data_IF_501179859157
#
_entry.id   IF_501179859157
#
_cell.length_a   1.000
_cell.length_b   1.000
_cell.length_c   1.000
_cell.angle_alpha   90.00
_cell.angle_beta   90.00
_cell.angle_gamma   90.00
#
_symmetry.space_group_name_H-M   'P 1'
#
loop_
_entity.id
_entity.type
_entity.pdbx_description
1 polymer ?
#
# COMPACT_ATOMS: atom_id res chain seq x y z
N UNK A 1 -23.52 23.78 14.76
CA UNK A 1 -24.87 23.84 15.09
C UNK A 1 -24.14 23.80 16.78
N UNK A 2 -25.56 24.68 17.32
CA UNK A 2 -25.39 25.59 18.39
C UNK A 2 -26.16 24.94 18.81
N UNK A 3 -26.02 23.95 20.12
CA UNK A 3 -26.91 23.27 21.04
C UNK A 3 -27.50 24.39 21.89
N UNK A 4 -28.31 24.81 22.29
CA UNK A 4 -28.85 25.96 23.03
C UNK A 4 -29.49 24.76 24.30
N UNK A 5 -28.82 24.90 25.45
CA UNK A 5 -29.51 24.28 26.46
C UNK A 5 -30.23 24.93 27.57
N UNK A 6 -31.85 24.75 27.97
CA UNK A 6 -32.00 25.76 29.30
C UNK A 6 -31.27 25.58 30.52
N UNK A 7 -31.59 27.05 30.82
CA UNK A 7 -30.76 28.09 31.69
C UNK A 7 -30.76 26.65 33.40
N UNK A 8 -30.35 26.38 33.77
CA UNK A 8 -29.83 25.09 34.89
C UNK A 8 -29.88 23.98 34.76
N UNK A 9 -29.94 23.06 33.27
CA UNK A 9 -29.56 21.69 33.28
C UNK A 9 -27.82 21.65 33.40
N UNK A 10 -27.05 22.08 32.91
CA UNK A 10 -26.10 21.46 33.04
C UNK A 10 -24.65 22.87 33.95
N UNK A 11 -23.94 22.39 35.16
CA UNK A 11 -23.13 23.48 35.20
C UNK A 11 -22.37 23.74 34.03
N UNK A 12 -22.01 25.08 34.13
CA UNK A 12 -21.24 25.47 32.77
C UNK A 12 -20.07 25.25 32.50
N UNK A 13 -19.28 25.01 34.15
CA UNK A 13 -17.69 24.63 33.92
C UNK A 13 -17.23 22.81 33.27
N UNK A 14 -18.51 22.02 33.80
CA UNK A 14 -18.57 21.18 32.98
C UNK A 14 -19.21 20.69 31.23
N UNK A 15 -19.85 21.83 31.01
CA UNK A 15 -20.33 22.32 29.47
C UNK A 15 -18.38 22.46 28.95
N UNK A 16 -17.71 23.31 29.40
CA UNK A 16 -16.33 23.85 29.05
C UNK A 16 -15.74 22.69 29.21
N UNK A 17 -15.45 21.59 30.07
CA UNK A 17 -14.63 20.69 30.14
C UNK A 17 -15.32 19.42 29.37
N UNK A 18 -16.82 19.33 29.29
CA UNK A 18 -16.68 18.47 27.88
C UNK A 18 -16.42 18.79 26.51
N UNK A 19 -16.57 20.18 26.21
CA UNK A 19 -16.06 20.80 24.77
C UNK A 19 -14.57 20.66 24.68
N UNK A 20 -13.59 20.98 25.67
CA UNK A 20 -11.97 20.32 25.94
C UNK A 20 -11.96 19.18 25.57
N UNK A 21 -12.45 18.31 25.91
CA UNK A 21 -12.48 16.85 26.00
C UNK A 21 -13.04 16.40 24.33
N UNK A 22 -13.95 16.82 23.78
CA UNK A 22 -14.34 16.60 22.48
C UNK A 22 -13.00 16.76 21.70
N UNK A 23 -12.83 18.43 21.63
CA UNK A 23 -11.41 18.57 20.86
C UNK A 23 -10.52 17.65 21.22
N UNK A 24 -9.83 18.00 22.17
CA UNK A 24 -8.48 16.85 22.80
C UNK A 24 -9.01 15.60 21.78
N UNK A 25 -9.90 14.72 21.89
CA UNK A 25 -10.21 13.58 21.37
C UNK A 25 -10.15 13.65 19.79
N UNK A 26 -11.41 14.52 19.67
CA UNK A 26 -11.25 15.02 17.93
C UNK A 26 -9.99 14.98 17.34
N UNK A 27 -8.80 15.57 18.03
CA UNK A 27 -7.87 15.80 16.97
C UNK A 27 -6.95 14.49 17.28
N UNK A 28 -7.12 14.28 18.63
CA UNK A 28 -6.67 12.69 18.32
C UNK A 28 -7.06 11.46 17.73
N UNK A 29 -8.12 11.45 17.38
CA UNK A 29 -8.48 10.37 15.93
C UNK A 29 -7.76 11.21 14.80
N UNK A 30 -8.31 12.54 14.69
CA UNK A 30 -7.45 12.66 13.00
C UNK A 30 -6.25 12.06 13.05
N UNK A 31 -5.20 12.50 14.15
CA UNK A 31 -3.63 11.47 14.40
C UNK A 31 -3.58 10.56 14.18
N UNK A 32 -4.40 9.69 14.79
CA UNK A 32 -4.68 7.89 14.86
C UNK A 32 -4.89 7.52 13.30
N UNK A 33 -5.75 7.91 13.28
CA UNK A 33 -6.48 8.05 11.34
C UNK A 33 -5.39 7.84 10.34
N UNK A 34 -4.19 8.65 10.59
CA UNK A 34 -3.21 9.38 9.71
C UNK A 34 -2.36 8.38 10.00
N UNK A 35 -2.00 8.26 11.27
CA UNK A 35 -0.96 7.12 11.76
C UNK A 35 -1.61 5.94 11.06
N UNK A 36 -2.65 5.51 11.02
CA UNK A 36 -3.23 3.98 10.63
C UNK A 36 -3.33 4.12 9.21
N UNK A 37 -3.63 5.08 8.49
CA UNK A 37 -3.36 4.63 7.03
C UNK A 37 -2.08 4.44 6.51
N UNK A 38 -0.90 5.81 7.02
CA UNK A 38 0.71 4.92 6.93
C UNK A 38 1.10 3.74 7.22
N UNK A 39 0.91 3.26 8.56
CA UNK A 39 0.94 1.85 8.60
C UNK A 39 0.48 0.69 7.46
N UNK A 40 -0.72 0.74 7.34
CA UNK A 40 -1.29 0.50 6.17
C UNK A 40 -0.52 0.24 4.89
N UNK A 41 -0.17 1.65 4.36
CA UNK A 41 0.68 1.70 3.58
C UNK A 41 1.93 0.70 3.68
N UNK A 42 2.79 0.95 4.93
CA UNK A 42 3.63 0.34 5.14
C UNK A 42 3.58 -1.48 4.58
N UNK A 43 2.95 -1.56 5.07
CA UNK A 43 2.12 -3.10 5.38
C UNK A 43 1.76 -3.91 3.85
N UNK A 44 1.64 -2.65 2.79
CA UNK A 44 1.49 -3.26 1.51
C UNK A 44 2.86 -3.38 0.83
N UNK A 45 3.54 -2.31 1.25
CA UNK A 45 5.13 -2.85 0.89
C UNK A 45 5.48 -3.82 1.03
N UNK A 46 4.96 -4.22 2.52
CA UNK A 46 6.03 -5.78 2.78
C UNK A 46 5.56 -6.85 2.08
N UNK A 47 3.77 -6.85 1.80
CA UNK A 47 3.30 -7.97 0.94
C UNK A 47 3.74 -8.00 -0.42
N UNK A 48 3.86 -6.57 -1.38
CA UNK A 48 4.30 -6.99 -2.32
C UNK A 48 6.02 -7.25 -2.05
N UNK A 49 6.99 -7.18 -1.60
CA UNK A 49 8.39 -7.50 -1.37
C UNK A 49 8.18 -9.03 -1.19
N UNK A 50 7.26 -9.83 -0.34
CA UNK A 50 6.66 -11.08 -0.33
C UNK A 50 6.37 -11.81 -1.27
N UNK A 51 5.55 -11.10 -2.20
CA UNK A 51 4.98 -11.59 -3.40
C UNK A 51 6.21 -11.60 -4.47
N UNK A 52 6.97 -10.63 -4.95
CA UNK A 52 8.02 -10.81 -5.55
C UNK A 52 9.13 -11.99 -4.93
N UNK A 53 9.20 -12.01 -3.91
CA UNK A 53 10.59 -13.20 -3.67
C UNK A 53 9.43 -14.70 -4.07
N UNK A 54 8.18 -15.23 -4.37
CA UNK A 54 7.41 -16.17 -4.46
C UNK A 54 7.04 -16.14 -6.13
N UNK A 55 7.52 -15.16 -6.91
CA UNK A 55 7.52 -15.19 -8.05
C UNK A 55 8.21 -16.47 -8.75
N UNK A 56 7.86 -16.99 -9.72
CA UNK A 56 8.95 -18.13 -10.69
C UNK A 56 9.60 -17.62 -11.32
N UNK A 57 10.63 -18.14 -11.02
CA UNK A 57 12.25 -17.38 -11.53
C UNK A 57 11.93 -17.49 -13.22
N UNK A 58 12.54 -16.88 -13.67
CA UNK A 58 12.32 -16.52 -15.54
C UNK A 58 13.39 -17.70 -15.53
N UNK A 59 13.74 -18.36 -16.73
CA UNK A 59 14.77 -19.21 -17.29
C UNK A 59 16.00 -18.64 -17.19
N UNK A 60 17.34 -19.49 -17.47
CA UNK A 60 18.64 -19.01 -17.41
C UNK A 60 18.84 -18.19 -18.01
N UNK A 61 19.63 -17.19 -18.42
CA UNK A 61 19.63 -16.51 -19.28
C UNK A 61 20.69 -16.81 -20.00
N UNK A 62 21.74 -18.01 -19.96
CA UNK A 62 22.61 -18.50 -20.35
C UNK A 62 22.22 -20.28 -19.76
N UNK A 63 21.97 -21.15 -21.34
CA UNK A 63 21.67 -22.24 -21.17
C UNK A 63 22.93 -22.66 -22.03
N UNK A 64 24.44 -22.79 -20.93
CA UNK A 64 25.15 -23.61 -21.47
C UNK A 64 25.05 -24.89 -22.67
N UNK A 65 24.39 -26.02 -22.40
CA UNK A 65 24.20 -26.71 -23.37
C UNK A 65 23.06 -26.27 -24.40
N UNK A 66 22.71 -25.62 -24.75
CA UNK A 66 21.67 -25.32 -25.65
C UNK A 66 22.47 -23.53 -26.82
N UNK A 67 24.01 -23.29 -26.04
CA UNK A 67 24.07 -21.98 -26.61
C UNK A 67 24.45 -22.04 -28.17
N UNK A 68 23.64 -21.33 -29.10
CA UNK A 68 24.09 -21.55 -30.83
C UNK A 68 25.58 -21.16 -31.25
N UNK A 69 26.23 -22.12 -32.18
CA UNK A 69 27.59 -21.78 -32.53
C UNK A 69 27.73 -20.05 -32.59
N UNK A 70 29.40 -19.82 -32.44
CA UNK A 70 29.53 -18.79 -32.92
C UNK A 70 29.10 -17.54 -34.06
N UNK A 71 28.90 -18.56 -35.02
CA UNK A 71 28.20 -18.49 -36.65
C UNK A 71 26.43 -17.97 -36.71
N UNK A 72 26.09 -18.23 -35.31
CA UNK A 72 24.70 -17.85 -35.49
C UNK A 72 24.54 -16.67 -35.23
N UNK A 73 23.30 -16.06 -35.85
CA UNK A 73 23.30 -16.36 -37.02
C UNK A 73 23.49 -16.12 -38.87
N UNK A 74 23.76 -17.34 -39.52
CA UNK A 74 24.63 -16.99 -40.39
C UNK A 74 24.10 -16.97 -41.76
N UNK A 75 22.47 -16.75 -41.92
CA UNK A 75 21.95 -16.47 -42.89
C UNK A 75 20.52 -15.53 -42.26
N UNK A 76 20.52 -15.26 -41.03
CA UNK A 76 19.20 -14.54 -40.25
C UNK A 76 18.09 -14.73 -40.70
N UNK A 77 17.46 -15.97 -41.09
CA UNK A 77 16.12 -16.30 -41.42
C UNK A 77 15.41 -16.98 -40.73
N UNK A 78 14.05 -16.26 -40.27
CA UNK A 78 13.11 -16.91 -39.31
C UNK A 78 12.35 -17.19 -40.12
N UNK A 79 11.75 -17.95 -39.36
CA UNK A 79 10.34 -18.99 -39.99
C UNK A 79 9.52 -18.82 -39.09
N UNK A 80 8.11 -18.88 -39.18
CA UNK A 80 6.99 -19.05 -38.09
C UNK A 80 6.12 -19.72 -38.67
N UNK A 81 5.96 -21.19 -37.20
CA UNK A 81 5.25 -21.97 -37.71
C UNK A 81 4.52 -21.97 -36.50
N UNK A 82 2.74 -22.12 -36.69
CA UNK A 82 2.06 -22.34 -35.89
C UNK A 82 1.83 -21.51 -34.98
N UNK A 83 1.87 -20.21 -34.92
CA UNK A 83 1.87 -19.15 -33.48
C UNK A 83 0.37 -19.10 -33.51
N UNK A 84 0.02 -19.22 -32.33
CA UNK A 84 -1.12 -18.53 -32.41
C UNK A 84 -1.02 -17.07 -31.38
#
# INVERSE_FOLDING_TARGET
FLVLLPKGYIPPGLVGLSLSYALALTNAQVFLTRWYCSLANYVISVERIKQYMHIQPEPPAVVENNRPPSSWPSKGRIELKDVK
#
